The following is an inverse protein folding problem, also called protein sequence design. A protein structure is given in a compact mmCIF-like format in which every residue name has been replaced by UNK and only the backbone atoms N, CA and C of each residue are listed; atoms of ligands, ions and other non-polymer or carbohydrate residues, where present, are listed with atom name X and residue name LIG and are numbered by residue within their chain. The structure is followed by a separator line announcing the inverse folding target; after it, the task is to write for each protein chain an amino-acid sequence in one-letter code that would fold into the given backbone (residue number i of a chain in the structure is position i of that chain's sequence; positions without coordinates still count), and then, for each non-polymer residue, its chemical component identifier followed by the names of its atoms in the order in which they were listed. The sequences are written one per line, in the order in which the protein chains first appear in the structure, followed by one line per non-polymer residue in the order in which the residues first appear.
data_IF_716419108878
#
_entry.id   IF_716419108878
#
_cell.length_a   1.000
_cell.length_b   1.000
_cell.length_c   1.000
_cell.angle_alpha   90.00
_cell.angle_beta   90.00
_cell.angle_gamma   90.00
#
_symmetry.space_group_name_H-M   'P 1'
#
loop_
_entity.id
_entity.type
_entity.pdbx_description
1 polymer ?
#
# COMPACT_ATOMS: atom_id res chain seq x y z
N UNK A 1 -0.50 -0.39 0.02
CA UNK A 1 0.89 0.15 -0.51
C UNK A 1 1.75 0.25 0.97
N UNK A 2 3.00 0.13 0.92
CA UNK A 2 3.76 0.35 1.87
C UNK A 2 3.78 1.14 2.92
N UNK A 3 2.89 2.33 2.36
CA UNK A 3 2.81 3.73 3.39
C UNK A 3 1.86 3.40 4.09
N UNK A 4 0.47 2.58 3.56
CA UNK A 4 -1.00 2.12 4.01
C UNK A 4 -0.33 1.24 5.50
N UNK A 5 0.45 0.44 5.04
CA UNK A 5 0.42 -0.32 6.07
C UNK A 5 1.49 -0.14 7.23
N UNK A 6 2.62 0.89 6.82
CA UNK A 6 3.16 1.69 7.86
C UNK A 6 2.36 2.78 8.51
N UNK A 7 1.39 3.20 8.33
CA UNK A 7 0.18 4.40 8.85
C UNK A 7 -0.58 3.15 9.70
N UNK A 8 -0.92 2.48 9.59
CA UNK A 8 -1.33 1.30 9.90
C UNK A 8 -1.29 0.82 11.47
N UNK A 9 0.43 0.19 11.16
CA UNK A 9 1.40 0.03 12.39
C UNK A 9 1.60 1.07 13.52
N UNK A 10 1.45 2.20 12.54
CA UNK A 10 2.10 3.31 13.71
C UNK A 10 0.41 3.69 14.43
N UNK A 11 -0.39 3.85 13.88
CA UNK A 11 -1.78 3.74 14.58
C UNK A 11 -1.93 3.08 15.83
N UNK A 12 -1.73 1.69 15.33
CA UNK A 12 -1.68 0.39 16.63
C UNK A 12 -0.50 1.06 17.73
N UNK A 13 0.45 1.93 17.33
CA UNK A 13 1.68 1.51 18.29
C UNK A 13 1.65 3.07 19.24
N UNK A 14 0.57 4.27 19.01
CA UNK A 14 0.37 4.89 19.83
C UNK A 14 -0.56 4.73 20.66
N UNK A 15 -1.63 4.05 20.25
CA UNK A 15 -2.77 3.77 21.21
C UNK A 15 -2.73 2.95 22.24
N UNK A 16 -1.42 2.09 22.65
CA UNK A 16 -0.96 1.62 23.24
C UNK A 16 0.23 1.01 22.88
N UNK A 17 1.07 1.02 24.19
CA UNK A 17 2.56 0.88 23.98
C UNK A 17 2.90 -0.68 23.53
N UNK A 18 2.05 -1.09 22.57
CA UNK A 18 2.28 -2.55 22.49
C UNK A 18 3.19 -2.90 21.57
N UNK A 19 3.78 -4.18 21.04
CA UNK A 19 5.01 -4.44 20.51
C UNK A 19 4.47 -4.58 19.08
N UNK A 20 5.24 -3.87 18.18
CA UNK A 20 4.22 -3.45 16.66
C UNK A 20 4.47 -5.34 16.29
N UNK A 21 4.99 -6.18 16.44
CA UNK A 21 4.75 -7.66 16.35
C UNK A 21 3.50 -8.23 16.77
N UNK A 22 2.66 -7.94 17.78
CA UNK A 22 1.52 -8.69 18.38
C UNK A 22 0.54 -8.10 17.02
N UNK A 23 0.26 -6.53 17.01
CA UNK A 23 -0.43 -6.05 15.89
C UNK A 23 -0.21 -6.18 14.79
N UNK A 24 0.62 -6.39 13.94
CA UNK A 24 0.87 -7.12 12.62
C UNK A 24 0.03 -8.06 11.92
N UNK A 25 -0.39 -8.88 12.61
CA UNK A 25 -1.44 -9.49 11.72
C UNK A 25 -3.07 -8.72 11.84
N UNK A 26 -3.22 -7.75 12.67
CA UNK A 26 -4.59 -7.03 12.97
C UNK A 26 -3.90 -6.05 11.59
N UNK A 27 -3.29 -5.22 11.14
CA UNK A 27 -3.03 -4.56 10.40
C UNK A 27 -2.80 -5.00 8.85
N UNK A 28 -2.07 -6.18 8.62
CA UNK A 28 -2.51 -6.98 7.71
C UNK A 28 -3.61 -7.51 7.26
N UNK A 29 -4.30 -8.16 8.24
CA UNK A 29 -6.08 -7.90 8.17
C UNK A 29 -6.80 -7.00 7.67
N UNK A 30 -6.87 -6.11 7.97
CA UNK A 30 -7.54 -4.71 7.48
C UNK A 30 -6.80 -4.65 6.32
N UNK A 31 -5.59 -4.22 5.93
CA UNK A 31 -5.27 -3.94 4.48
C UNK A 31 -5.60 -4.97 3.89
N UNK A 32 -5.94 -6.24 3.80
CA UNK A 32 -6.98 -7.21 3.07
C UNK A 32 -7.93 -7.27 2.92
N UNK A 33 -8.72 -6.54 3.71
CA UNK A 33 -9.93 -6.92 3.90
C UNK A 33 -10.99 -5.36 3.88
N UNK A 34 -10.22 -4.55 3.56
CA UNK A 34 -10.65 -3.01 3.87
C UNK A 34 -10.61 -2.31 1.80
N UNK A 35 -11.70 -2.12 1.51
CA UNK A 35 -12.11 -1.43 0.02
C UNK A 35 -10.84 -0.17 -0.16
N UNK A 36 -10.12 -0.49 -1.15
CA UNK A 36 -9.41 0.89 -1.57
C UNK A 36 -10.18 1.68 -2.37
N UNK A 37 -9.84 2.77 -1.96
CA UNK A 37 -10.25 3.79 -2.75
C UNK A 37 -10.33 4.19 -3.69
N UNK A 38 -8.86 3.50 -3.81
CA UNK A 38 -8.41 3.79 -5.44
C UNK A 38 -9.38 2.91 -7.52
N UNK A 39 -9.96 1.69 -6.64
CA UNK A 39 -10.68 0.81 -7.29
C UNK A 39 -11.79 0.05 -6.79
N UNK A 40 -12.59 0.36 -5.48
CA UNK A 40 -13.88 0.04 -5.36
C UNK A 40 -13.27 -1.34 -4.63
N UNK A 41 -12.38 -2.41 -4.53
CA UNK A 41 -12.52 -3.29 -4.19
C UNK A 41 -11.42 -3.67 -3.26
N UNK A 42 -11.85 -4.95 -2.52
CA UNK A 42 -10.63 -5.30 -1.45
C UNK A 42 -9.34 -6.13 -2.21
N UNK A 43 -8.08 -5.83 -1.54
CA UNK A 43 -7.39 -6.81 -2.35
C UNK A 43 -7.17 -8.41 -1.97
N UNK A 44 -8.38 -8.79 -1.08
CA UNK A 44 -9.00 -9.96 -0.44
C UNK A 44 -9.78 -10.74 -1.83
N UNK A 45 -10.57 -10.04 -1.94
CA UNK A 45 -11.32 -10.11 -3.28
C UNK A 45 -10.62 -10.46 -4.73
N UNK A 46 -10.20 -9.18 -4.80
CA UNK A 46 -9.24 -9.39 -6.01
C UNK A 46 -8.31 -10.54 -5.76
N UNK A 47 -7.76 -11.38 -4.84
CA UNK A 47 -6.75 -12.50 -5.14
C UNK A 47 -8.38 -14.24 -5.13
N UNK A 48 -9.13 -13.93 -4.41
CA UNK A 48 -10.03 -14.82 -3.98
C UNK A 48 -11.19 -14.65 -4.92
N UNK A 49 -11.83 -13.88 -5.73
CA UNK A 49 -13.04 -13.44 -6.25
C UNK A 49 -14.10 -12.82 -5.13
N UNK A 50 -14.45 -12.94 -3.91
CA UNK A 50 -15.35 -12.66 -3.13
C UNK A 50 -14.45 -12.34 -2.05
N UNK A 51 -15.66 -11.26 -1.12
CA UNK A 51 -15.13 -10.77 0.17
C UNK A 51 -14.94 -11.45 1.36
N UNK A 52 -14.02 -11.10 1.98
CA UNK A 52 -14.00 -12.42 3.15
C UNK A 52 -14.77 -11.77 4.36
N UNK A 53 -15.23 -12.90 4.95
CA UNK A 53 -16.19 -12.79 6.34
C UNK A 53 -15.12 -12.46 7.07
N UNK A 54 -15.86 -11.14 8.06
CA UNK A 54 -14.59 -10.71 8.50
C UNK A 54 -14.82 -11.12 10.61
N UNK A 55 -13.35 -11.28 11.03
CA UNK A 55 -13.42 -12.35 12.51
C UNK A 55 -14.65 -11.59 13.45
N UNK A 56 -15.15 -10.48 13.52
CA UNK A 56 -15.92 -9.52 13.96
C UNK A 56 -17.80 -10.00 13.58
N UNK A 57 -17.97 -10.36 12.27
CA UNK A 57 -19.39 -11.07 12.09
C UNK A 57 -19.26 -12.48 12.44
N UNK A 58 -17.83 -13.51 13.11
CA UNK A 58 -18.30 -14.39 13.38
C UNK A 58 -18.43 -14.42 14.83
N UNK A 59 -17.63 -13.67 15.97
CA UNK A 59 -18.31 -13.23 16.91
C UNK A 59 -19.80 -12.91 17.32
N UNK A 60 -20.26 -11.94 16.12
CA UNK A 60 -21.15 -11.31 16.51
C UNK A 60 -22.14 -11.40 14.88
N UNK A 61 -23.24 -12.28 14.45
CA UNK A 61 -23.57 -12.95 13.41
C UNK A 61 -24.47 -11.95 12.82
N UNK A 62 -24.02 -11.37 11.81
CA UNK A 62 -24.33 -10.35 10.92
C UNK A 62 -25.56 -11.37 9.60
N UNK A 63 -26.36 -10.10 8.82
CA UNK A 63 -27.00 -11.14 8.33
C UNK A 63 -26.61 -11.74 6.88
N UNK A 64 -25.03 -11.89 6.71
CA UNK A 64 -23.97 -12.57 5.94
C UNK A 64 -23.97 -13.98 6.46
N UNK A 65 -23.96 -13.86 7.75
CA UNK A 65 -23.40 -15.35 8.58
C UNK A 65 -24.50 -16.22 8.90
N UNK A 66 -26.08 -15.55 8.94
CA UNK A 66 -27.16 -15.92 9.15
C UNK A 66 -28.10 -16.80 8.59
N UNK A 67 -28.13 -15.97 7.12
CA UNK A 67 -28.81 -16.02 5.80
C UNK A 67 -28.16 -16.75 5.22
N UNK A 68 -27.25 -18.19 5.60
CA UNK A 68 -26.71 -19.10 4.64
C UNK A 68 -27.84 -18.93 3.55
N UNK A 69 -27.40 -19.15 2.14
CA UNK A 69 -28.37 -19.77 1.41
C UNK A 69 -26.99 -20.93 -0.06
N UNK A 70 -26.73 -21.75 0.68
CA UNK A 70 -25.55 -22.92 0.07
C UNK A 70 -25.60 -22.97 -1.17
N UNK A 71 -26.86 -22.78 -2.30
CA UNK A 71 -27.21 -22.68 -3.50
C UNK A 71 -26.98 -21.49 -4.24
N UNK A 72 -27.49 -20.71 -3.82
CA UNK A 72 -27.53 -19.20 -4.54
C UNK A 72 -25.86 -18.60 -4.35
N UNK A 73 -25.14 -19.00 -3.02
CA UNK A 73 -23.82 -18.52 -2.90
C UNK A 73 -23.02 -19.32 -4.10
N UNK A 74 -23.32 -20.32 -3.94
CA UNK A 74 -22.02 -21.04 -5.18
C UNK A 74 -22.34 -20.35 -6.31
N UNK A 75 -23.71 -20.46 -6.81
CA UNK A 75 -24.15 -19.56 -8.00
C UNK A 75 -23.24 -18.16 -8.16
N UNK A 76 -23.10 -17.32 -7.26
CA UNK A 76 -22.85 -16.21 -7.32
C UNK A 76 -21.15 -16.11 -7.29
N UNK A 77 -20.79 -17.05 -6.64
CA UNK A 77 -19.43 -17.43 -6.22
C UNK A 77 -18.85 -17.81 -7.88
N UNK A 78 -19.44 -18.59 -8.76
CA UNK A 78 -19.01 -18.72 -10.08
C UNK A 78 -19.10 -17.89 -10.96
N UNK A 79 -19.96 -16.73 -10.60
CA UNK A 79 -20.32 -15.52 -11.41
C UNK A 79 -18.94 -15.40 -11.35
N UNK A 80 -18.76 -14.66 -10.31
CA UNK A 80 -17.16 -13.87 -9.51
C UNK A 80 -15.71 -14.07 -9.62
N UNK A 81 -15.86 -15.33 -9.86
CA UNK A 81 -14.69 -16.13 -10.57
C UNK A 81 -14.70 -15.53 -11.91
N UNK A 82 -15.55 -16.07 -12.65
CA UNK A 82 -15.48 -15.47 -14.01
C UNK A 82 -15.44 -14.27 -14.44
N UNK A 83 -15.50 -13.62 -13.41
CA UNK A 83 -15.73 -11.75 -13.62
C UNK A 83 -14.56 -11.50 -12.74
N UNK A 84 -13.68 -12.03 -12.32
CA UNK A 84 -12.31 -11.98 -11.46
C UNK A 84 -11.27 -11.54 -12.22
N UNK A 85 -11.01 -12.19 -13.73
CA UNK A 85 -9.77 -11.51 -14.37
C UNK A 85 -10.39 -10.16 -14.96
N UNK A 86 -11.70 -9.85 -15.28
CA UNK A 86 -11.86 -8.65 -15.70
C UNK A 86 -12.50 -7.25 -14.56
N UNK A 87 -12.32 -7.67 -13.69
CA UNK A 87 -11.53 -6.80 -11.88
C UNK A 87 -10.56 -6.73 -12.06
N UNK A 88 -9.38 -7.48 -12.01
CA UNK A 88 -8.29 -7.40 -11.83
C UNK A 88 -7.58 -6.72 -13.11
N UNK A 89 -8.05 -6.40 -14.39
CA UNK A 89 -7.25 -5.52 -15.66
C UNK A 89 -8.00 -4.31 -15.07
N UNK A 90 -9.50 -3.82 -14.55
CA UNK A 90 -9.57 -2.86 -14.19
C UNK A 90 -9.24 -2.07 -13.21
N UNK A 91 -8.72 -2.97 -11.97
CA UNK A 91 -7.90 -2.77 -11.01
C UNK A 91 -6.22 -2.15 -11.29
N UNK A 92 -5.87 -3.08 -11.96
CA UNK A 92 -4.67 -2.42 -12.54
C UNK A 92 -4.78 -1.08 -13.36
N UNK A 93 -5.40 -1.25 -14.24
CA UNK A 93 -5.65 0.31 -14.69
C UNK A 93 -6.13 1.35 -13.92
N UNK A 94 -6.73 1.18 -12.71
CA UNK A 94 -7.33 2.11 -12.06
C UNK A 94 -5.79 2.74 -11.05
N UNK A 95 -5.03 1.24 -10.86
CA UNK A 95 -3.93 1.66 -9.98
C UNK A 95 -2.80 2.59 -10.73
N UNK A 96 -2.75 1.99 -11.91
CA UNK A 96 -1.38 2.54 -12.86
C UNK A 96 -1.67 4.19 -13.12
N UNK A 97 -3.38 4.29 -13.30
CA UNK A 97 -3.78 5.69 -13.27
C UNK A 97 -3.67 6.75 -12.37
N UNK A 98 -3.47 6.17 -11.18
CA UNK A 98 -3.30 6.18 -9.65
C UNK A 98 -1.97 6.90 -9.17
N UNK A 99 -1.11 5.93 -9.47
CA UNK A 99 0.69 5.80 -10.02
C UNK A 99 1.18 7.04 -10.61
N UNK A 100 0.43 7.40 -11.85
CA UNK A 100 0.58 7.83 -13.32
C UNK A 100 0.23 9.53 -12.57
N UNK A 101 -0.71 9.93 -12.07
CA UNK A 101 -0.90 11.05 -11.49
C UNK A 101 0.12 11.50 -10.30
N UNK A 102 0.13 10.48 -9.29
CA UNK A 102 1.11 11.05 -8.32
C UNK A 102 2.80 11.11 -8.87
N UNK A 103 2.93 10.45 -9.84
CA UNK A 103 4.22 10.59 -10.45
C UNK A 103 3.85 12.09 -11.43
N UNK A 104 3.50 12.24 -12.22
CA UNK A 104 2.99 13.41 -12.27
C UNK A 104 3.20 14.53 -11.54
N UNK A 105 2.33 14.58 -10.70
CA UNK A 105 2.48 15.57 -9.31
C UNK A 105 3.93 16.12 -9.12
N UNK A 106 4.80 15.01 -8.48
CA UNK A 106 5.91 14.89 -7.99
C UNK A 106 6.88 15.46 -9.08
N UNK A 107 7.08 15.01 -10.24
CA UNK A 107 7.61 15.39 -11.58
C UNK A 107 7.99 16.87 -11.57
N UNK A 108 6.60 17.22 -11.42
CA UNK A 108 6.43 19.00 -11.93
C UNK A 108 6.87 19.58 -11.27
N UNK A 109 7.55 19.50 -10.00
CA UNK A 109 8.35 19.89 -9.13
C UNK A 109 9.62 19.88 -8.92
N UNK A 110 9.65 19.00 -9.70
CA UNK A 110 11.61 18.29 -9.96
C UNK A 110 12.14 19.22 -10.95
N UNK A 111 12.71 20.55 -10.58
CA UNK A 111 14.03 21.21 -11.60
C UNK A 111 15.09 20.16 -12.72
N UNK A 112 14.75 19.49 -13.60
CA UNK A 112 15.70 18.41 -14.55
C UNK A 112 16.66 19.09 -14.12
N UNK A 113 18.04 18.70 -13.83
CA UNK A 113 19.58 19.59 -14.14
C UNK A 113 19.94 18.49 -15.27
N UNK A 114 20.60 18.85 -16.14
CA UNK A 114 21.35 18.28 -16.89
C UNK A 114 22.66 18.56 -16.11
N UNK A 115 23.82 17.40 -16.33
CA UNK A 115 25.11 17.95 -15.82
C UNK A 115 26.09 17.37 -17.51
N UNK A 116 26.96 18.16 -17.20
CA UNK A 116 28.09 17.70 -18.49
C UNK A 116 29.01 17.59 -17.95
N UNK A 117 29.64 16.26 -18.93
CA UNK A 117 31.31 16.32 -18.24
C UNK A 117 31.93 17.64 -18.05
N UNK A 118 32.96 17.84 -16.72
CA UNK A 118 33.51 18.70 -15.91
C UNK A 118 32.44 19.72 -15.09
N UNK A 119 31.22 19.46 -14.82
CA UNK A 119 30.72 20.01 -13.88
C UNK A 119 30.66 19.68 -12.82
N UNK A 120 31.13 20.16 -11.36
CA UNK A 120 31.22 19.97 -10.00
C UNK A 120 29.87 19.69 -9.80
N UNK A 121 29.45 18.46 -9.17
CA UNK A 121 28.62 18.09 -7.91
C UNK A 121 29.22 17.76 -6.77
N UNK A 122 28.27 18.30 -5.85
CA UNK A 122 27.90 17.79 -4.77
C UNK A 122 26.81 16.62 -4.21
N UNK A 123 27.61 15.28 -3.75
CA UNK A 123 27.24 14.10 -3.62
C UNK A 123 26.08 14.10 -2.27
N UNK A 124 25.09 13.64 -2.00
CA UNK A 124 24.76 13.28 -0.42
C UNK A 124 25.45 12.77 0.24
N UNK A 125 25.49 13.52 1.25
CA UNK A 125 26.42 12.61 2.25
C UNK A 125 25.63 11.30 2.94
N UNK A 126 24.80 11.35 2.64
CA UNK A 126 23.00 9.71 2.97
C UNK A 126 23.20 9.29 2.38
N UNK A 127 23.78 9.30 0.88
CA UNK A 127 24.05 8.50 0.08
C UNK A 127 25.48 7.58 0.07
N UNK A 128 26.45 8.37 0.74
CA UNK A 128 28.11 8.17 0.64
C UNK A 128 28.38 7.71 1.47
N UNK A 129 27.90 7.93 2.97
CA UNK A 129 28.03 7.37 4.13
C UNK A 129 29.80 8.00 4.76
N UNK A 130 30.22 8.90 3.59
CA UNK A 130 31.76 9.18 3.80
C UNK A 130 32.00 9.97 4.89
N UNK A 131 31.40 10.40 6.08
CA UNK A 131 31.69 11.78 6.85
C UNK A 131 30.11 11.04 8.53
N UNK A 132 30.88 10.73 9.36
CA UNK A 132 29.84 10.39 10.22
C UNK A 132 28.91 11.01 10.30
N UNK A 133 27.50 10.36 9.99
CA UNK A 133 26.22 11.15 9.90
C UNK A 133 25.66 10.90 11.46
N UNK A 134 26.06 12.71 11.63
CA UNK A 134 25.46 13.23 13.18
C UNK A 134 24.16 14.21 12.44
N UNK A 135 23.79 14.54 13.51
CA UNK A 135 22.89 15.84 13.41
C UNK A 135 23.31 17.10 13.25
N UNK A 136 24.80 17.30 13.14
CA UNK A 136 25.45 18.54 13.07
C UNK A 136 26.79 17.83 11.82
N UNK A 137 26.27 16.54 11.26
CA UNK A 137 27.50 16.37 9.96
C UNK A 137 27.02 17.04 8.35
N UNK A 138 28.22 17.70 8.03
CA UNK A 138 27.73 17.74 6.63
C UNK A 138 26.95 17.09 5.69
N UNK A 139 25.59 17.57 5.01
CA UNK A 139 24.68 16.86 4.49
C UNK A 139 25.25 16.09 3.06
N UNK A 140 26.34 16.96 2.34
CA UNK A 140 27.00 16.90 1.09
C UNK A 140 28.27 16.86 1.49
N UNK A 141 29.05 15.94 0.18
CA UNK A 141 30.28 15.47 -0.60
C UNK A 141 30.70 16.11 -1.23
N UNK A 142 32.12 16.47 -1.39
CA UNK A 142 32.66 17.12 -2.58
C UNK A 142 32.61 18.18 -2.33
N UNK A 143 33.25 18.86 -3.71
CA UNK A 143 32.73 18.95 -4.92
C UNK A 143 33.46 17.71 -5.82
N UNK A 144 33.03 16.94 -6.57
CA UNK A 144 33.66 15.65 -7.52
C UNK A 144 33.29 16.84 -9.02
N UNK A 145 33.98 16.42 -9.87
CA UNK A 145 33.95 16.40 -11.34
C UNK A 145 33.06 14.94 -12.26
#
# INVERSE_FOLDING_TARGET
TNRSLGEGIKACLWEENKNWVEELPHVLWAHRTMVKSSHGDTPFSLTYGTEAVIPAEIGMPTYRTTAVDVVNNDEELRLNLDLLEERRELAAINEARSKSKMTKYYNSRVRGVAFQSGDFVYRSNDASLAAAGGKLGPKREGPYE
#
